data_IF_956686285444
#
_entry.id   IF_956686285444
#
_cell.length_a   1.000
_cell.length_b   1.000
_cell.length_c   1.000
_cell.angle_alpha   90.00
_cell.angle_beta   90.00
_cell.angle_gamma   90.00
#
_symmetry.space_group_name_H-M   'P 1'
#
loop_
_entity.id
_entity.type
_entity.pdbx_description
1 polymer ?
#
# COMPACT_ATOMS: atom_id res chain seq x y z
N UNK A 1 -11.32 15.10 10.42
CA UNK A 1 -11.02 13.70 9.93
C UNK A 1 -11.34 13.47 8.42
N UNK A 2 -10.64 13.41 7.69
CA UNK A 2 -10.98 12.86 6.52
C UNK A 2 -10.58 11.67 6.45
N UNK A 3 -11.72 10.53 5.93
CA UNK A 3 -12.11 9.25 5.87
C UNK A 3 -11.89 9.09 3.97
N UNK A 4 -10.95 8.40 3.92
CA UNK A 4 -10.90 7.53 2.31
C UNK A 4 -10.89 6.46 1.92
N UNK A 5 -11.22 5.68 0.75
CA UNK A 5 -12.33 4.48 0.36
C UNK A 5 -11.27 3.82 -0.68
N UNK A 6 -10.70 2.73 -0.65
CA UNK A 6 -9.79 2.10 -1.61
C UNK A 6 -10.29 0.76 -1.81
N UNK A 7 -10.56 0.20 -3.07
CA UNK A 7 -10.15 -1.32 -3.03
C UNK A 7 -8.88 -1.84 -3.38
N UNK A 8 -8.63 -2.99 -3.11
CA UNK A 8 -7.55 -3.48 -3.01
C UNK A 8 -7.55 -4.96 -4.13
N UNK A 9 -6.62 -5.60 -4.79
CA UNK A 9 -6.94 -6.14 -5.30
C UNK A 9 -7.48 -6.42 -6.95
N UNK A 10 -7.18 -5.01 -7.24
CA UNK A 10 -8.06 -4.45 -8.73
C UNK A 10 -6.99 -5.27 -9.61
N UNK A 11 -7.54 -6.13 -10.57
CA UNK A 11 -6.76 -6.91 -11.20
C UNK A 11 -6.76 -6.79 -13.14
N UNK A 12 -7.98 -5.84 -13.40
CA UNK A 12 -7.98 -5.62 -14.49
C UNK A 12 -8.90 -4.44 -14.57
N UNK A 13 -8.85 -3.28 -15.75
CA UNK A 13 -9.79 -2.07 -15.37
C UNK A 13 -11.20 -2.06 -15.81
N UNK A 14 -11.89 -3.22 -15.60
CA UNK A 14 -13.24 -3.43 -16.01
C UNK A 14 -13.69 -3.76 -13.96
N UNK A 15 -12.72 -3.94 -13.24
CA UNK A 15 -12.24 -3.32 -11.87
C UNK A 15 -11.88 -2.69 -11.31
N UNK A 16 -11.27 -2.17 -11.70
CA UNK A 16 -11.35 -0.87 -11.78
C UNK A 16 -12.25 0.74 -11.74
N UNK A 17 -12.85 0.13 -12.91
CA UNK A 17 -14.31 1.15 -13.47
C UNK A 17 -15.85 0.21 -12.32
N UNK A 18 -15.50 -0.50 -11.82
CA UNK A 18 -16.09 -1.13 -10.81
C UNK A 18 -16.09 -0.44 -9.63
N UNK A 19 -14.78 -0.19 -8.93
CA UNK A 19 -14.38 0.39 -8.01
C UNK A 19 -14.30 1.65 -7.69
N UNK A 20 -14.52 2.60 -8.87
CA UNK A 20 -14.73 3.80 -9.02
C UNK A 20 -15.93 4.02 -8.91
N UNK A 21 -16.47 3.41 -9.77
CA UNK A 21 -18.18 3.67 -9.46
C UNK A 21 -19.12 2.95 -8.06
N UNK A 22 -18.20 2.50 -7.47
CA UNK A 22 -18.76 2.00 -5.76
C UNK A 22 -18.14 3.32 -4.89
N UNK A 23 -17.44 4.24 -5.35
CA UNK A 23 -16.97 5.49 -4.58
C UNK A 23 -14.96 5.21 -3.83
N UNK A 24 -14.71 4.50 -4.78
CA UNK A 24 -13.36 4.02 -4.21
C UNK A 24 -12.34 5.59 -4.56
N UNK A 25 -11.73 6.12 -3.72
CA UNK A 25 -10.37 7.22 -4.09
C UNK A 25 -9.54 6.82 -4.46
N UNK A 26 -9.06 5.51 -4.18
CA UNK A 26 -7.72 5.37 -5.04
C UNK A 26 -8.17 3.47 -5.11
N UNK A 27 -6.67 3.01 -6.24
CA UNK A 27 -6.99 1.71 -6.38
C UNK A 27 -5.92 0.96 -5.87
N UNK A 28 -5.73 -0.28 -5.37
CA UNK A 28 -4.51 -1.08 -5.55
C UNK A 28 -4.71 -2.68 -5.97
N UNK A 29 -3.09 -3.06 -6.63
CA UNK A 29 -3.06 -3.91 -7.40
C UNK A 29 -2.01 -4.95 -6.61
N UNK A 30 -1.83 -5.89 -6.73
CA UNK A 30 -0.46 -6.96 -6.39
C UNK A 30 0.32 -6.69 -6.99
N UNK A 31 0.61 -6.27 -8.53
CA UNK A 31 1.18 -5.67 -9.18
C UNK A 31 0.88 -4.67 -10.69
N UNK A 32 1.74 -4.68 -11.07
CA UNK A 32 1.81 -3.45 -12.33
C UNK A 32 0.49 -3.72 -12.95
N UNK A 33 -0.54 -3.43 -13.34
CA UNK A 33 -1.64 -3.38 -14.43
C UNK A 33 -1.88 -2.23 -15.20
N UNK A 34 -1.06 -2.34 -16.33
CA UNK A 34 -0.73 -1.73 -17.54
C UNK A 34 -2.01 -0.58 -18.01
N UNK A 35 -3.22 -1.55 -18.42
CA UNK A 35 -4.39 -0.97 -19.13
C UNK A 35 -5.30 -0.24 -17.41
N UNK A 36 -4.94 -0.31 -16.54
CA UNK A 36 -5.06 0.28 -15.16
C UNK A 36 -4.73 1.78 -15.35
N UNK A 37 -3.51 1.71 -15.57
CA UNK A 37 -2.90 3.09 -15.73
C UNK A 37 -3.12 3.63 -17.36
N UNK A 38 -3.35 3.36 -18.01
CA UNK A 38 -3.98 3.81 -19.38
C UNK A 38 -5.48 3.86 -19.32
N UNK A 39 -6.34 3.26 -18.75
CA UNK A 39 -7.59 3.56 -19.05
C UNK A 39 -7.90 4.91 -17.91
N UNK A 40 -7.15 5.06 -16.86
CA UNK A 40 -7.18 5.80 -15.61
C UNK A 40 -6.33 7.33 -15.72
N UNK A 41 -5.82 7.63 -17.17
CA UNK A 41 -4.68 8.72 -17.72
C UNK A 41 -5.83 9.64 -17.33
N UNK A 42 -5.51 11.06 -16.76
CA UNK A 42 -6.10 12.25 -16.19
C UNK A 42 -7.18 12.05 -15.56
N UNK A 43 -8.23 10.71 -14.90
CA UNK A 43 -8.98 10.97 -13.73
C UNK A 43 -7.98 11.37 -12.19
N UNK A 44 -9.00 11.72 -11.24
CA UNK A 44 -8.44 11.95 -9.99
C UNK A 44 -8.34 11.01 -9.51
N UNK A 45 -8.79 9.44 -9.88
CA UNK A 45 -8.45 8.14 -8.86
C UNK A 45 -6.86 7.74 -8.76
N UNK A 46 -6.14 7.59 -7.77
CA UNK A 46 -5.44 7.45 -7.65
C UNK A 46 -5.38 5.93 -7.79
N UNK A 47 -3.88 5.54 -8.76
CA UNK A 47 -3.82 4.41 -8.61
C UNK A 47 -2.60 3.77 -8.00
N UNK A 48 -2.51 2.90 -7.38
CA UNK A 48 -1.47 2.42 -6.42
C UNK A 48 -1.18 0.67 -7.29
N UNK A 49 0.07 0.88 -8.23
CA UNK A 49 -0.04 -0.69 -8.81
C UNK A 49 1.00 -1.33 -7.73
N UNK A 50 1.59 -2.24 -8.26
CA UNK A 50 2.24 -2.96 -7.03
C UNK A 50 3.47 -3.64 -7.83
N UNK A 51 4.63 -3.65 -7.13
CA UNK A 51 5.82 -3.78 -8.02
C UNK A 51 6.62 -4.82 -6.60
N UNK A 52 8.10 -5.62 -7.48
CA UNK A 52 8.62 -5.93 -6.85
C UNK A 52 9.95 -5.24 -7.07
N UNK A 53 10.27 -4.84 -8.32
CA UNK A 53 11.63 -5.27 -8.93
C UNK A 53 11.89 -3.43 -9.72
N UNK A 54 12.98 -3.25 -10.13
CA UNK A 54 13.41 -1.72 -10.38
C UNK A 54 12.89 -2.20 -11.90
N UNK A 55 12.71 -2.98 -12.27
CA UNK A 55 11.93 -2.82 -13.78
C UNK A 55 10.76 -2.82 -14.08
N UNK A 56 9.80 -2.96 -12.98
CA UNK A 56 8.65 -2.97 -12.15
C UNK A 56 8.19 -1.26 -11.84
N UNK A 57 9.36 -0.52 -11.17
CA UNK A 57 8.81 0.55 -10.62
C UNK A 57 9.04 1.26 -12.03
N UNK A 58 10.34 0.72 -12.50
CA UNK A 58 10.20 1.97 -14.04
C UNK A 58 9.31 1.65 -14.83
N UNK A 59 8.78 0.70 -15.11
CA UNK A 59 7.25 0.73 -15.98
C UNK A 59 6.09 1.01 -15.84
N UNK A 60 6.12 1.53 -14.11
CA UNK A 60 4.78 2.00 -13.60
C UNK A 60 4.76 3.66 -13.42
N UNK A 61 6.46 4.21 -13.14
CA UNK A 61 6.50 5.39 -13.32
C UNK A 61 6.12 5.92 -14.87
N UNK A 62 6.82 5.23 -15.59
CA UNK A 62 6.79 5.93 -17.13
C UNK A 62 5.51 5.94 -17.72
N UNK A 63 4.43 4.62 -16.82
CA UNK A 63 3.33 4.85 -17.48
C UNK A 63 2.73 5.92 -16.36
N UNK A 64 3.26 6.85 -15.84
CA UNK A 64 2.36 7.65 -15.40
C UNK A 64 1.99 7.67 -13.44
N UNK A 65 2.92 6.47 -13.40
CA UNK A 65 2.06 6.30 -11.67
C UNK A 65 2.90 6.82 -10.46
N UNK A 66 1.98 7.69 -9.75
CA UNK A 66 2.30 8.88 -8.74
C UNK A 66 3.45 8.17 -7.81
N UNK A 67 2.90 7.02 -7.19
CA UNK A 67 3.04 6.22 -5.73
C UNK A 67 3.47 4.39 -6.28
N UNK A 68 4.36 3.67 -6.33
CA UNK A 68 4.21 2.37 -6.34
C UNK A 68 4.10 1.50 -4.73
N UNK A 69 3.20 0.25 -4.62
CA UNK A 69 3.77 -0.37 -3.72
C UNK A 69 4.48 -1.72 -3.58
N UNK A 70 5.15 -1.85 -2.72
CA UNK A 70 6.14 -2.85 -2.86
C UNK A 70 5.33 -3.83 -2.16
N UNK A 71 4.79 -5.02 -3.26
CA UNK A 71 4.67 -6.54 -2.42
C UNK A 71 4.78 -7.51 -3.30
N UNK A 72 4.81 -8.51 -2.61
CA UNK A 72 4.68 -9.17 -1.50
C UNK A 72 5.77 -8.51 -0.78
N UNK A 73 5.97 -7.58 0.49
CA UNK A 73 6.99 -6.56 1.14
C UNK A 73 7.12 -8.06 1.97
N UNK A 74 7.29 -8.81 3.29
CA UNK A 74 7.93 -9.48 4.28
C UNK A 74 8.64 -10.00 4.15
N UNK A 75 8.12 -11.11 2.99
CA UNK A 75 8.85 -12.50 2.59
C UNK A 75 9.92 -12.06 1.46
N UNK A 76 9.60 -10.51 0.98
CA UNK A 76 10.69 -10.90 0.04
C UNK A 76 11.94 -9.55 0.68
N UNK A 77 12.42 -10.13 2.08
CA UNK A 77 13.27 -9.70 2.66
C UNK A 77 12.57 -8.31 3.15
N UNK A 78 11.98 -7.89 3.48
CA UNK A 78 11.21 -6.69 4.23
C UNK A 78 11.61 -5.29 3.77
N UNK A 79 12.51 -4.48 5.11
CA UNK A 79 13.08 -3.21 4.78
C UNK A 79 14.52 -3.37 4.79
N UNK A 80 15.32 -4.43 4.73
CA UNK A 80 16.38 -4.78 3.79
C UNK A 80 16.20 -4.17 2.36
N UNK A 81 15.03 -5.30 2.04
CA UNK A 81 14.78 -5.20 0.18
C UNK A 81 14.32 -3.66 0.02
N UNK A 82 13.09 -3.46 0.61
CA UNK A 82 12.56 -1.43 1.11
C UNK A 82 13.67 -0.38 0.20
N UNK A 83 14.85 -0.73 1.25
CA UNK A 83 16.07 0.04 1.12
C UNK A 83 16.45 -0.46 0.15
N UNK A 84 17.10 -1.30 -0.35
CA UNK A 84 17.59 -1.59 -1.63
C UNK A 84 16.79 -1.20 -2.46
N UNK A 85 15.72 -1.30 -2.95
CA UNK A 85 15.06 -1.03 -4.11
C UNK A 85 14.65 0.73 -4.23
N UNK A 86 14.59 0.94 -3.02
CA UNK A 86 14.24 2.64 -3.12
C UNK A 86 15.26 3.30 -3.21
N UNK A 87 16.78 2.96 -2.92
CA UNK A 87 18.07 3.58 -3.35
C UNK A 87 18.34 4.39 -4.67
N UNK A 88 18.11 3.31 -5.56
CA UNK A 88 17.70 3.91 -7.05
C UNK A 88 16.79 4.55 -7.14
N UNK A 89 15.62 4.91 -6.51
CA UNK A 89 14.56 5.46 -6.82
C UNK A 89 14.04 6.96 -5.72
N UNK A 90 15.12 7.84 -5.21
CA UNK A 90 15.02 8.30 -3.36
C UNK A 90 13.78 9.40 -4.06
N UNK A 91 13.08 9.52 -5.28
CA UNK A 91 12.05 10.39 -5.23
C UNK A 91 11.03 9.75 -5.37
N UNK A 92 10.71 8.28 -6.04
CA UNK A 92 9.16 7.96 -5.91
C UNK A 92 8.84 7.47 -4.92
N UNK A 93 7.56 7.60 -5.06
CA UNK A 93 6.79 7.57 -3.44
C UNK A 93 6.62 5.72 -3.62
N UNK A 94 6.79 5.15 -2.31
CA UNK A 94 6.64 3.43 -2.40
C UNK A 94 5.93 3.44 -0.82
N UNK A 95 5.19 2.79 -1.34
CA UNK A 95 4.25 1.95 -0.32
C UNK A 95 4.79 0.70 0.39
N UNK A 96 4.71 0.19 1.46
CA UNK A 96 5.27 -1.32 1.98
C UNK A 96 3.58 -1.94 2.16
N UNK A 97 3.32 -3.09 1.18
CA UNK A 97 2.23 -3.55 2.14
C UNK A 97 2.47 -5.64 2.22
N UNK A 98 1.82 -6.20 2.70
CA UNK A 98 1.68 -7.46 3.35
C UNK A 98 2.72 -8.06 3.97
N UNK A 99 2.57 -8.88 5.07
CA UNK A 99 3.29 -8.99 6.31
C UNK A 99 3.88 -8.01 7.14
N UNK A 100 3.32 -6.67 7.25
CA UNK A 100 3.96 -5.64 7.63
C UNK A 100 3.29 -5.74 9.23
N UNK A 101 3.83 -6.00 10.15
CA UNK A 101 3.16 -5.81 11.83
C UNK A 101 3.62 -4.20 12.38
N UNK A 102 2.70 -4.17 13.47
CA UNK A 102 2.63 -2.93 13.94
C UNK A 102 4.41 -2.41 14.81
N UNK A 103 5.15 -3.29 15.35
CA UNK A 103 6.46 -3.67 15.60
C UNK A 103 7.34 -3.19 14.41
N UNK A 104 6.86 -3.39 13.22
CA UNK A 104 7.97 -3.14 11.83
C UNK A 104 7.42 -1.76 11.27
N UNK A 105 6.49 -0.79 11.66
CA UNK A 105 6.29 0.53 10.70
C UNK A 105 7.49 1.07 11.29
N UNK A 106 8.28 1.39 12.12
CA UNK A 106 9.26 2.67 11.99
C UNK A 106 10.46 1.91 11.17
N UNK A 107 10.87 0.45 10.76
CA UNK A 107 12.06 0.32 10.60
C UNK A 107 11.77 0.31 8.65
N UNK A 108 10.44 -0.17 8.08
CA UNK A 108 9.81 -0.12 6.93
C UNK A 108 9.93 1.64 6.67
N UNK A 109 9.55 2.39 7.58
CA UNK A 109 9.53 4.12 7.11
C UNK A 109 10.97 4.78 7.17
N UNK A 110 12.07 3.74 8.07
CA UNK A 110 13.23 4.41 8.36
C UNK A 110 13.80 3.57 6.76
N UNK A 111 13.64 2.38 6.43
CA UNK A 111 14.03 2.02 5.20
C UNK A 111 13.88 2.95 3.60
N UNK A 112 12.95 4.06 3.92
CA UNK A 112 12.44 4.91 3.05
C UNK A 112 10.91 4.59 2.32
N UNK A 113 10.03 3.70 3.15
CA UNK A 113 8.63 3.97 2.97
C UNK A 113 8.49 4.90 2.89
N UNK A 114 7.17 5.66 1.97
CA UNK A 114 6.42 6.85 2.07
C UNK A 114 5.36 6.18 3.26
N UNK A 115 5.01 5.17 3.01
CA UNK A 115 3.95 4.62 4.30
C UNK A 115 4.06 2.92 4.43
N UNK A 116 2.84 2.42 4.71
CA UNK A 116 2.86 0.96 4.99
C UNK A 116 1.44 0.69 5.15
N UNK A 117 1.05 -0.68 4.77
CA UNK A 117 -0.39 -1.07 4.43
C UNK A 117 -0.35 -2.13 5.84
N UNK A 118 -1.38 -2.43 6.24
CA UNK A 118 -1.38 -3.19 7.72
C UNK A 118 -2.86 -3.89 7.41
N UNK A 119 -3.07 -5.59 7.38
CA UNK A 119 -4.02 -6.15 7.53
C UNK A 119 -4.29 -7.03 8.30
N UNK A 120 -4.19 -7.68 8.80
CA UNK A 120 -3.66 -8.87 10.02
C UNK A 120 -2.96 -8.41 10.93
N UNK A 121 -2.26 -7.44 11.08
CA UNK A 121 -2.15 -6.68 12.40
C UNK A 121 -2.94 -6.07 13.33
N UNK A 122 -4.15 -5.45 12.17
CA UNK A 122 -5.15 -4.70 12.88
C UNK A 122 -6.35 -5.63 13.01
N UNK A 123 -6.59 -6.13 11.71
CA UNK A 123 -8.16 -6.81 11.07
C UNK A 123 -7.52 -8.67 11.43
N UNK A 124 -7.04 -8.75 13.22
CA UNK A 124 -6.53 -9.86 14.05
C UNK A 124 -7.98 -10.98 13.65
N UNK A 125 -7.30 -12.39 12.96
CA UNK A 125 -8.51 -13.08 12.95
C UNK A 125 -9.47 -13.30 13.84
N UNK A 126 -9.09 -13.94 14.99
CA UNK A 126 -9.83 -14.12 16.54
C UNK A 126 -10.44 -13.09 16.88
N UNK A 127 -9.85 -11.46 16.63
CA UNK A 127 -10.52 -10.63 17.23
C UNK A 127 -11.75 -10.17 16.29
N UNK A 128 -11.58 -10.48 14.42
CA UNK A 128 -12.88 -10.73 13.88
C UNK A 128 -13.66 -11.83 13.91
N UNK A 129 -13.49 -12.89 14.27
CA UNK A 129 -14.28 -14.41 14.31
C UNK A 129 -15.14 -13.56 16.05
N UNK A 130 -14.55 -13.22 16.62
CA UNK A 130 -15.26 -12.51 18.25
C UNK A 130 -15.92 -11.25 17.96
N UNK A 131 -16.07 -10.57 16.44
CA UNK A 131 -16.72 -9.01 16.89
C UNK A 131 -16.02 -7.99 17.76
N UNK A 132 -14.81 -8.60 17.56
CA UNK A 132 -13.94 -7.11 19.28
C UNK A 132 -13.47 -6.36 18.46
N UNK A 133 -14.23 -5.44 18.17
CA UNK A 133 -14.20 -4.31 17.51
C UNK A 133 -13.43 -3.25 18.30
N UNK A 134 -13.52 -3.53 20.27
CA UNK A 134 -12.64 -3.40 20.94
C UNK A 134 -11.11 -3.25 20.43
N UNK A 135 -11.14 -4.47 21.03
CA UNK A 135 -9.73 -4.93 20.39
C UNK A 135 -9.01 -4.35 18.87
N UNK A 136 -9.60 -4.71 18.08
CA UNK A 136 -9.39 -3.86 16.49
C UNK A 136 -9.03 -2.79 16.81
N UNK A 137 -10.30 -1.90 17.55
CA UNK A 137 -9.76 -0.43 17.69
C UNK A 137 -8.36 -0.33 18.65
N UNK A 138 -8.28 -0.61 19.05
CA UNK A 138 -7.27 -0.78 19.95
C UNK A 138 -6.08 -1.02 19.54
N UNK A 139 -5.75 -2.12 18.27
CA UNK A 139 -4.94 -2.30 17.32
C UNK A 139 -4.46 -1.32 16.73
N UNK A 140 -5.26 -0.52 16.19
CA UNK A 140 -5.15 0.85 14.90
C UNK A 140 -4.78 1.74 15.64
N UNK A 141 -5.17 1.76 16.87
CA UNK A 141 -4.73 3.23 17.91
C UNK A 141 -2.88 2.72 17.90
N UNK A 142 -2.61 1.95 18.08
CA UNK A 142 -1.35 1.37 18.65
C UNK A 142 -0.72 1.63 17.03
N UNK A 143 -0.97 0.91 15.87
CA UNK A 143 -0.59 1.37 14.79
C UNK A 143 -0.27 3.16 14.25
N UNK A 144 -1.56 3.75 14.83
CA UNK A 144 -1.17 4.95 14.50
C UNK A 144 -0.18 6.04 15.46
N UNK A 145 -0.66 5.28 16.45
CA UNK A 145 0.79 6.32 17.76
C UNK A 145 2.13 5.50 17.01
N UNK A 146 2.45 4.33 16.76
CA UNK A 146 3.59 4.13 16.25
C UNK A 146 4.07 4.91 15.19
N UNK A 147 2.86 5.01 14.18
CA UNK A 147 2.98 6.03 13.05
C UNK A 147 4.03 7.63 13.47
N UNK A 148 3.04 7.64 14.12
CA UNK A 148 3.25 9.47 14.24
C UNK A 148 4.70 9.55 14.88
N UNK A 149 5.27 8.38 15.26
CA UNK A 149 6.43 8.87 15.99
C UNK A 149 7.47 8.77 14.81
N UNK A 150 7.09 8.49 13.59
CA UNK A 150 8.39 8.36 12.39
C UNK A 150 8.69 9.65 11.75
N UNK A 151 7.91 10.91 12.27
CA UNK A 151 8.50 12.08 11.71
C UNK A 151 8.29 12.10 10.77
N UNK A 152 7.39 12.03 9.81
CA UNK A 152 7.28 12.14 8.28
C UNK A 152 5.74 12.16 8.08
#
# INVERSE_FOLDING_TARGET
>A
MSMAFTVGTVLNADDARKAIRAGAQFLMSPGTVMEILNDLDGSEVLYIPGVLTPTEVISACNAGAKVVKLYPASVMGGEMYMSALKKPFPLVPMVASQGITIGSIKSYMEAGASGVVLSDAIFDKELMRERNFIGISALANQATLQASRCGR
#
